data_IF_314286649963
#
_entry.id   IF_314286649963
#
_cell.length_a   1.000
_cell.length_b   1.000
_cell.length_c   1.000
_cell.angle_alpha   90.00
_cell.angle_beta   90.00
_cell.angle_gamma   90.00
#
_symmetry.space_group_name_H-M   'P 1'
#
loop_
_entity.id
_entity.type
_entity.pdbx_description
1 polymer ?
#
# COMPACT_ATOMS: atom_id res chain seq x y z
N UNK A 1 8.34 -24.93 5.71
CA UNK A 1 8.16 -23.54 4.44
C UNK A 1 8.72 -22.31 5.38
N UNK A 2 9.57 -21.99 5.28
CA UNK A 2 10.03 -20.50 6.14
C UNK A 2 9.86 -19.59 5.01
N UNK A 3 9.03 -18.39 4.54
CA UNK A 3 9.29 -16.99 3.92
C UNK A 3 10.34 -16.24 4.33
N UNK A 4 11.73 -16.12 3.60
CA UNK A 4 12.55 -15.08 3.46
C UNK A 4 12.90 -14.58 4.90
N UNK A 5 12.40 -15.29 6.05
CA UNK A 5 12.86 -14.33 7.22
C UNK A 5 14.35 -14.39 7.60
N UNK A 6 14.99 -13.44 7.60
CA UNK A 6 16.91 -13.03 8.28
C UNK A 6 16.29 -13.94 9.72
N UNK A 7 16.77 -15.32 10.23
CA UNK A 7 16.29 -15.29 11.46
C UNK A 7 17.45 -14.65 12.21
N UNK A 8 17.28 -13.70 13.38
CA UNK A 8 17.76 -12.72 13.92
C UNK A 8 17.46 -13.26 15.63
N UNK A 9 18.70 -13.60 16.11
CA UNK A 9 18.48 -14.04 17.20
C UNK A 9 18.25 -12.97 18.50
N UNK A 10 17.84 -13.47 19.69
CA UNK A 10 16.77 -12.59 20.72
C UNK A 10 18.00 -11.96 21.79
N UNK A 11 19.33 -12.49 21.42
CA UNK A 11 20.42 -11.49 22.54
C UNK A 11 21.13 -10.38 21.55
N UNK A 12 20.47 -11.18 20.14
CA UNK A 12 20.89 -9.53 19.18
C UNK A 12 20.03 -8.65 19.57
N UNK A 13 18.68 -8.74 19.41
CA UNK A 13 17.75 -8.16 19.23
C UNK A 13 17.69 -6.94 20.46
N UNK A 14 18.25 -7.93 21.74
CA UNK A 14 18.29 -7.54 23.19
C UNK A 14 19.33 -6.23 23.24
N UNK A 15 20.43 -7.20 22.34
CA UNK A 15 21.86 -6.00 22.70
C UNK A 15 21.88 -5.18 22.02
N UNK A 16 21.72 -5.12 20.79
CA UNK A 16 22.17 -4.29 19.08
C UNK A 16 20.98 -3.29 18.95
N UNK A 17 19.83 -3.68 18.88
CA UNK A 17 18.33 -2.69 18.74
C UNK A 17 17.87 -2.15 20.12
N UNK A 18 17.76 -2.85 21.29
CA UNK A 18 16.89 -2.29 21.84
C UNK A 18 18.15 -1.57 23.28
N UNK A 19 19.25 -1.86 22.66
CA UNK A 19 20.13 -1.43 23.58
C UNK A 19 20.16 -1.79 25.56
N UNK A 20 19.79 -3.06 25.21
CA UNK A 20 20.05 -3.17 26.54
C UNK A 20 18.58 -3.42 27.00
N UNK A 21 17.78 -1.92 26.43
CA UNK A 21 16.39 -1.95 27.81
C UNK A 21 15.49 -3.13 27.79
N UNK A 22 15.70 -4.06 27.01
CA UNK A 22 14.84 -5.28 27.51
C UNK A 22 15.78 -6.79 27.36
N UNK A 23 15.44 -8.01 28.36
CA UNK A 23 16.11 -8.62 28.54
C UNK A 23 15.40 -9.92 27.24
N UNK A 24 16.08 -11.07 27.04
CA UNK A 24 15.90 -11.63 26.06
C UNK A 24 14.24 -12.35 26.59
N UNK A 25 14.21 -13.07 27.77
CA UNK A 25 12.94 -13.61 28.45
C UNK A 25 12.16 -12.51 27.91
N UNK A 26 11.75 -11.12 28.59
CA UNK A 26 11.10 -10.49 28.08
C UNK A 26 10.38 -9.86 26.65
N UNK A 27 11.52 -10.07 26.03
CA UNK A 27 11.11 -10.35 24.56
C UNK A 27 10.91 -11.89 24.18
N UNK A 28 10.87 -12.71 24.66
CA UNK A 28 10.23 -14.02 24.16
C UNK A 28 8.47 -13.68 25.04
N UNK A 29 8.60 -13.58 26.30
CA UNK A 29 7.35 -13.44 26.85
C UNK A 29 6.70 -12.73 25.82
N UNK A 30 7.00 -11.28 25.58
CA UNK A 30 6.29 -10.72 24.85
C UNK A 30 5.47 -11.38 23.55
N UNK A 31 6.42 -11.85 22.83
CA UNK A 31 6.41 -12.65 21.55
C UNK A 31 5.14 -13.71 21.95
N UNK A 32 5.30 -14.11 23.15
CA UNK A 32 4.00 -15.17 23.04
C UNK A 32 3.02 -14.80 23.05
N UNK A 33 2.86 -13.87 23.54
CA UNK A 33 1.69 -13.17 24.44
C UNK A 33 0.90 -12.46 23.08
N UNK A 34 1.99 -11.78 22.47
CA UNK A 34 1.43 -11.21 20.97
C UNK A 34 0.98 -12.27 20.25
N UNK A 35 1.24 -13.73 19.64
CA UNK A 35 1.30 -15.02 19.25
C UNK A 35 -0.22 -15.05 19.43
N UNK A 36 0.02 -15.38 21.22
CA UNK A 36 -1.75 -15.92 21.75
C UNK A 36 -2.78 -14.41 21.46
N UNK A 37 -2.76 -13.44 21.52
CA UNK A 37 -3.57 -12.53 21.32
C UNK A 37 -3.38 -12.04 19.97
N UNK A 38 -2.76 -12.36 19.05
CA UNK A 38 -3.32 -12.60 17.48
C UNK A 38 -4.06 -14.15 16.63
N UNK A 39 -4.32 -14.93 17.89
CA UNK A 39 -4.34 -16.59 17.60
C UNK A 39 -3.67 -16.69 16.77
N UNK A 40 -2.46 -16.79 16.93
CA UNK A 40 -1.28 -17.56 15.32
C UNK A 40 -1.61 -17.05 14.17
N UNK A 41 -2.49 -15.72 13.46
CA UNK A 41 -3.17 -15.67 12.56
C UNK A 41 -2.42 -14.19 11.82
N UNK A 42 -0.64 -14.48 11.79
CA UNK A 42 0.11 -13.59 11.58
C UNK A 42 -0.22 -13.09 9.94
N UNK A 43 -1.39 -13.99 9.18
CA UNK A 43 -1.13 -13.71 7.73
C UNK A 43 -2.36 -12.90 7.32
N UNK A 44 -2.40 -11.59 7.51
CA UNK A 44 -3.47 -10.59 7.01
C UNK A 44 -2.64 -9.72 5.81
N UNK A 45 -3.36 -9.68 4.70
CA UNK A 45 -3.18 -8.79 3.77
C UNK A 45 -2.83 -7.67 3.58
N UNK A 46 -1.73 -7.83 3.41
CA UNK A 46 -0.67 -6.21 3.52
C UNK A 46 -1.66 -5.31 2.11
N UNK A 47 -1.19 -3.83 2.70
CA UNK A 47 -2.05 -2.73 2.26
C UNK A 47 -0.44 -3.07 0.21
N UNK A 48 0.98 -3.22 1.24
CA UNK A 48 1.65 -3.43 -0.31
C UNK A 48 1.49 -4.35 -0.90
N UNK A 49 1.12 -5.56 -0.51
CA UNK A 49 0.21 -7.04 -1.33
C UNK A 49 -0.54 -6.46 -2.35
N UNK A 50 -1.84 -5.16 -1.54
CA UNK A 50 -2.84 -4.61 -2.72
C UNK A 50 -1.95 -4.76 -3.42
N UNK A 51 -1.49 -3.11 -3.89
CA UNK A 51 -1.03 -2.25 -4.75
C UNK A 51 0.17 -3.31 -5.23
N UNK A 52 0.56 -4.51 -5.37
CA UNK A 52 1.36 -5.32 -6.49
C UNK A 52 0.33 -5.77 -7.08
N UNK A 53 -0.64 -6.27 -6.82
CA UNK A 53 -2.08 -7.07 -7.09
C UNK A 53 -2.81 -6.17 -8.01
N UNK A 54 -3.04 -5.15 -7.72
CA UNK A 54 -3.89 -3.95 -8.53
C UNK A 54 -2.87 -3.41 -9.72
N UNK A 55 -1.30 -3.14 -9.53
CA UNK A 55 -0.46 -3.05 -10.58
C UNK A 55 -0.61 -4.23 -11.27
N UNK A 56 -0.51 -5.17 -11.45
CA UNK A 56 -0.54 -6.43 -11.94
C UNK A 56 -2.07 -6.53 -13.07
N UNK A 57 -2.88 -6.39 -12.16
CA UNK A 57 -4.05 -6.36 -12.64
C UNK A 57 -4.07 -5.33 -13.56
N UNK A 58 -4.27 -4.53 -13.47
CA UNK A 58 -4.12 -3.34 -14.20
C UNK A 58 -2.88 -3.40 -16.18
N UNK A 59 -1.88 -4.23 -15.68
CA UNK A 59 -1.28 -5.13 -16.70
C UNK A 59 -1.24 -5.32 -17.20
N UNK A 60 -2.69 -6.37 -16.84
CA UNK A 60 -3.51 -7.68 -18.20
C UNK A 60 -4.81 -7.08 -18.57
N UNK A 61 -4.96 -5.92 -18.12
CA UNK A 61 -5.91 -5.16 -18.84
C UNK A 61 -5.78 -4.59 -19.83
N UNK A 62 -4.72 -3.77 -20.28
CA UNK A 62 -4.27 -2.97 -21.17
C UNK A 62 -3.62 -3.43 -22.62
N UNK A 63 -4.55 -3.84 -23.52
CA UNK A 63 -4.59 -4.91 -25.01
C UNK A 63 -3.44 -4.00 -25.54
N UNK A 64 -2.70 -5.04 -25.66
CA UNK A 64 -1.30 -4.74 -26.58
C UNK A 64 -1.85 -4.94 -28.15
N UNK A 65 -1.80 -3.53 -28.61
CA UNK A 65 -2.08 -3.18 -30.01
C UNK A 65 -0.57 -2.90 -29.95
N UNK A 66 -0.01 -3.91 -30.97
CA UNK A 66 1.58 -4.19 -31.49
C UNK A 66 2.62 -4.30 -30.86
N UNK A 67 3.32 -4.92 -31.22
CA UNK A 67 5.13 -5.35 -30.92
C UNK A 67 5.59 -4.75 -29.89
N UNK A 68 6.24 -5.61 -29.44
CA UNK A 68 7.50 -5.61 -28.48
C UNK A 68 7.43 -4.80 -26.96
N UNK A 69 7.60 -5.99 -26.21
CA UNK A 69 8.05 -5.68 -24.80
C UNK A 69 7.28 -4.56 -23.87
N UNK A 70 5.95 -5.25 -23.15
CA UNK A 70 5.96 -3.96 -22.13
C UNK A 70 5.47 -5.02 -20.72
N UNK A 71 5.53 -6.41 -20.82
CA UNK A 71 5.34 -7.14 -19.25
C UNK A 71 6.07 -6.55 -18.22
N UNK A 72 6.92 -5.34 -18.14
CA UNK A 72 7.50 -4.54 -16.93
C UNK A 72 7.11 -3.42 -16.74
N UNK A 73 6.01 -2.57 -16.87
CA UNK A 73 5.46 -1.42 -17.10
C UNK A 73 5.12 -1.09 -15.69
N UNK A 74 4.43 -2.09 -14.75
CA UNK A 74 3.69 -2.70 -13.56
C UNK A 74 4.23 -3.74 -12.57
N UNK A 75 5.76 -4.30 -12.68
CA UNK A 75 6.02 -4.96 -12.29
C UNK A 75 6.05 -4.22 -10.57
N UNK A 76 6.30 -5.13 -9.34
CA UNK A 76 7.07 -4.94 -8.00
C UNK A 76 8.07 -4.05 -8.14
N UNK A 77 8.64 -4.21 -9.14
CA UNK A 77 9.65 -3.38 -9.15
C UNK A 77 9.77 -2.10 -10.40
N UNK A 78 8.32 -1.94 -10.48
CA UNK A 78 7.97 -0.49 -10.96
C UNK A 78 8.30 0.74 -10.32
N UNK A 79 8.67 2.31 -11.13
CA UNK A 79 8.87 2.89 -9.70
C UNK A 79 7.67 3.69 -9.31
N UNK A 80 6.38 3.46 -9.95
CA UNK A 80 5.14 3.16 -9.56
C UNK A 80 4.86 2.60 -7.86
N UNK A 81 4.85 1.62 -8.33
CA UNK A 81 5.24 0.66 -7.28
C UNK A 81 5.66 0.68 -6.01
N UNK A 82 6.84 1.31 -6.30
CA UNK A 82 8.11 1.66 -5.19
C UNK A 82 7.63 2.88 -4.84
N UNK A 83 7.23 4.55 -5.21
CA UNK A 83 6.96 5.66 -4.74
C UNK A 83 5.41 5.24 -3.95
N UNK A 84 4.09 4.14 -4.79
CA UNK A 84 3.15 3.78 -3.91
C UNK A 84 3.47 3.06 -2.38
N UNK A 85 4.21 2.33 -2.38
CA UNK A 85 4.63 1.92 -1.04
C UNK A 85 5.29 2.92 -0.16
N UNK A 86 5.78 3.68 -0.34
CA UNK A 86 6.82 4.44 -0.04
C UNK A 86 5.85 5.59 0.77
N UNK A 87 4.65 5.86 -0.07
CA UNK A 87 2.87 7.15 0.70
C UNK A 87 2.60 6.25 1.41
N UNK A 88 2.47 4.54 1.19
CA UNK A 88 1.72 3.74 2.45
C UNK A 88 2.51 3.71 3.59
N UNK A 89 4.30 3.71 3.67
CA UNK A 89 4.73 3.52 4.68
C UNK A 89 5.14 5.16 5.03
N UNK A 90 4.85 6.12 4.66
CA UNK A 90 4.26 7.55 5.41
C UNK A 90 2.97 7.60 6.35
N UNK A 91 1.90 6.90 5.76
CA UNK A 91 0.72 7.31 6.09
C UNK A 91 0.50 6.60 7.10
N UNK A 92 0.65 4.96 6.98
CA UNK A 92 0.49 4.18 8.15
C UNK A 92 1.25 4.61 9.62
N UNK A 93 2.23 5.22 9.51
CA UNK A 93 2.37 5.84 11.00
C UNK A 93 2.01 7.08 11.64
N UNK A 94 0.39 7.18 10.51
CA UNK A 94 -0.85 8.42 11.44
C UNK A 94 -1.53 6.80 11.91
N UNK A 95 -1.72 7.35 13.26
CA UNK A 95 -2.58 5.90 14.01
C UNK A 95 -4.20 6.25 13.71
N UNK A 96 -4.30 7.21 13.41
CA UNK A 96 -5.82 7.17 13.05
C UNK A 96 -6.15 6.89 11.45
N UNK A 97 -5.37 7.24 10.39
CA UNK A 97 -4.83 6.52 9.17
C UNK A 97 -5.21 4.87 9.15
N UNK A 98 -4.05 4.59 9.95
CA UNK A 98 -3.78 2.84 10.19
C UNK A 98 -5.52 1.80 11.10
N UNK A 99 -5.87 2.67 11.66
CA UNK A 99 -7.04 2.11 12.66
C UNK A 99 -8.43 2.49 11.48
N UNK A 100 -8.42 3.43 10.89
CA UNK A 100 -10.21 3.65 10.00
C UNK A 100 -9.80 3.32 8.85
N UNK A 101 -8.60 3.02 8.02
CA UNK A 101 -8.85 2.56 6.17
C UNK A 101 -8.71 1.11 6.02
N UNK A 102 -9.57 0.75 5.31
CA UNK A 102 -9.09 -0.66 5.09
C UNK A 102 -7.22 -1.11 4.46
N UNK A 103 -6.90 -2.00 4.46
CA UNK A 103 -5.39 -2.29 3.53
C UNK A 103 -5.94 -1.88 2.09
N UNK A 104 -6.76 -2.42 1.48
CA UNK A 104 -7.08 -2.18 -0.23
C UNK A 104 -7.85 -0.56 -0.61
N UNK A 105 -8.44 0.20 0.60
CA UNK A 105 -8.00 1.20 0.52
C UNK A 105 -7.19 2.73 0.16
N UNK A 106 -6.20 2.09 1.44
CA UNK A 106 -5.19 2.51 1.17
C UNK A 106 -3.84 2.74 0.58
N UNK A 107 -4.01 1.32 -0.48
CA UNK A 107 -3.37 0.46 -1.73
C UNK A 107 -4.13 1.64 -2.50
N UNK A 108 -5.30 1.69 -2.98
CA UNK A 108 -5.62 2.11 -4.06
C UNK A 108 -5.84 3.74 -3.71
N UNK A 109 -5.56 4.59 -2.75
CA UNK A 109 -5.28 5.99 -2.60
C UNK A 109 -4.10 6.08 -3.28
N UNK A 110 -2.78 5.23 -2.72
CA UNK A 110 -1.62 5.12 -2.42
C UNK A 110 -1.15 5.47 -4.17
N UNK A 111 -1.86 4.54 -4.58
CA UNK A 111 -1.83 4.53 -6.50
C UNK A 111 -2.31 6.00 -7.05
N UNK A 112 -3.25 6.00 -6.65
CA UNK A 112 -4.31 7.13 -7.72
C UNK A 112 -3.15 8.64 -6.71
N UNK A 113 -2.73 8.79 -5.94
CA UNK A 113 -2.33 9.97 -5.07
C UNK A 113 -0.94 10.09 -6.54
N UNK A 114 -0.26 9.21 -6.13
CA UNK A 114 1.28 8.91 -7.04
C UNK A 114 0.69 9.14 -8.85
N UNK A 115 -0.05 8.59 -9.16
CA UNK A 115 -0.60 8.73 -10.62
C UNK A 115 -0.89 10.54 -11.02
N UNK A 116 -2.01 10.94 -9.91
CA UNK A 116 -2.11 12.69 -9.80
C UNK A 116 -1.02 13.31 -10.06
N UNK A 117 -0.03 13.04 -8.62
CA UNK A 117 1.20 13.85 -8.59
C UNK A 117 1.91 13.58 -9.86
N UNK A 118 2.29 12.60 -10.55
CA UNK A 118 2.85 11.86 -11.81
C UNK A 118 2.42 12.85 -13.06
N UNK A 119 1.32 13.18 -13.18
CA UNK A 119 0.06 14.23 -13.85
C UNK A 119 0.83 15.49 -13.79
N UNK A 120 0.49 15.83 -12.82
CA UNK A 120 0.85 17.46 -12.24
C UNK A 120 2.44 17.82 -12.50
N UNK A 121 3.23 16.97 -11.67
CA UNK A 121 4.48 16.95 -12.22
C UNK A 121 4.90 17.36 -13.50
N UNK A 122 4.43 16.93 -14.22
CA UNK A 122 4.34 16.76 -16.18
C UNK A 122 4.03 18.15 -16.29
N UNK A 123 3.16 18.97 -16.03
CA UNK A 123 2.53 20.17 -15.73
C UNK A 123 3.26 20.76 -15.37
N UNK A 124 3.82 20.89 -14.12
CA UNK A 124 4.60 21.62 -13.26
C UNK A 124 6.45 21.99 -13.40
N UNK A 125 5.85 22.33 -14.71
CA UNK A 125 7.41 23.43 -15.65
C UNK A 125 6.13 24.79 -15.36
N UNK A 126 5.23 24.73 -14.52
CA UNK A 126 4.41 26.38 -14.66
C UNK A 126 3.60 26.40 -13.44
N UNK A 127 3.79 26.90 -12.59
CA UNK A 127 2.90 27.37 -11.50
C UNK A 127 2.88 26.91 -9.99
N UNK A 128 3.07 27.20 -8.82
CA UNK A 128 2.39 27.11 -7.28
C UNK A 128 1.26 27.52 -7.45
N UNK A 129 0.46 26.52 -6.83
CA UNK A 129 -0.26 27.19 -5.65
C UNK A 129 -0.94 25.68 -4.05
N UNK A 130 -0.90 26.07 -3.40
CA UNK A 130 -1.79 26.11 -2.03
C UNK A 130 -2.77 24.94 -2.08
N UNK A 131 -3.14 24.18 -1.78
CA UNK A 131 -4.68 23.91 -0.88
C UNK A 131 -4.44 22.52 -0.20
N UNK A 132 -4.80 22.55 0.57
CA UNK A 132 -5.44 21.08 2.00
C UNK A 132 -7.33 21.62 1.42
N UNK A 133 -7.71 20.56 1.24
CA UNK A 133 -8.76 19.85 2.15
C UNK A 133 -9.83 19.01 0.61
N UNK A 134 -10.27 18.03 1.39
CA UNK A 134 -11.56 17.26 1.43
C UNK A 134 -12.17 16.78 -0.18
N UNK A 135 -12.17 15.09 -0.26
CA UNK A 135 -12.38 14.83 -0.76
C UNK A 135 -12.56 13.01 -0.59
N UNK A 136 -13.43 12.88 0.59
CA UNK A 136 -13.37 11.46 0.96
C UNK A 136 -14.63 10.87 0.50
N UNK A 137 -15.72 11.91 0.37
CA UNK A 137 -17.22 11.11 0.04
C UNK A 137 -17.51 10.66 -1.28
N UNK A 138 -17.28 11.14 -2.24
CA UNK A 138 -17.58 11.00 -3.52
C UNK A 138 -16.95 9.98 -4.66
N UNK A 139 -15.73 9.83 -4.75
CA UNK A 139 -15.12 8.52 -4.91
C UNK A 139 -16.21 7.40 -5.23
N UNK A 140 -16.88 6.83 -4.14
CA UNK A 140 -17.34 5.88 -3.54
C UNK A 140 -18.45 5.69 -4.76
N UNK A 141 -19.30 6.86 -4.58
CA UNK A 141 -20.81 7.53 -5.23
C UNK A 141 -19.96 7.05 -6.69
N UNK A 142 -19.19 7.64 -7.15
CA UNK A 142 -18.30 7.23 -9.02
C UNK A 142 -18.48 5.82 -8.94
N UNK A 143 -18.04 5.24 -8.67
CA UNK A 143 -17.45 3.65 -8.14
C UNK A 143 -18.24 3.24 -7.93
N UNK A 144 -19.64 3.14 -7.32
CA UNK A 144 -20.76 2.06 -7.52
C UNK A 144 -21.94 2.68 -8.65
N UNK A 145 -22.13 3.61 -9.10
CA UNK A 145 -22.91 4.33 -10.56
C UNK A 145 -22.15 3.31 -11.84
N UNK A 146 -20.24 3.64 -11.59
CA UNK A 146 -20.12 2.65 -12.71
C UNK A 146 -20.06 1.07 -12.30
N UNK A 147 -20.11 0.56 -11.24
CA UNK A 147 -20.07 -0.90 -11.02
C UNK A 147 -22.02 -1.46 -10.95
N UNK A 148 -22.69 -1.02 -11.27
CA UNK A 148 -24.08 -1.28 -11.31
C UNK A 148 -24.79 -0.76 -13.21
N UNK A 149 -23.74 -0.19 -13.94
CA UNK A 149 -23.98 -0.58 -15.39
C UNK A 149 -25.34 -0.35 -15.79
N UNK A 150 -25.92 0.92 -15.55
CA UNK A 150 -26.60 2.18 -15.88
C UNK A 150 -26.30 2.83 -16.90
N UNK A 151 -26.86 2.59 -18.08
CA UNK A 151 -26.57 3.74 -19.01
C UNK A 151 -27.66 4.15 -19.36
N UNK A 152 -27.42 5.62 -19.04
CA UNK A 152 -28.04 6.70 -19.78
C UNK A 152 -28.42 6.77 -20.95
N UNK A 153 -29.55 5.94 -21.28
CA UNK A 153 -30.23 6.13 -22.70
C UNK A 153 -31.37 7.18 -22.02
N UNK A 154 -31.58 8.22 -22.80
CA UNK A 154 -32.53 9.03 -23.01
C UNK A 154 -32.82 10.11 -21.55
N UNK A 155 -32.30 11.23 -22.21
CA UNK A 155 -33.29 12.90 -22.30
C UNK A 155 -32.09 13.58 -23.21
#
# INVERSE_FOLDING_TARGET
MCRGGVHVDADFVSREVCRGQYTTTELNDAESEILRILEWRLNGPSPHEFVDGMLSSIATMSPREGGGGSAGAYTSSSPLSIRSKAWIEDVILDYDSAITTLPSTLACDAILSVLNESSMSSMSNDVDVDVRNGASEDCLSWMMIRAMGMDDTDV
#
